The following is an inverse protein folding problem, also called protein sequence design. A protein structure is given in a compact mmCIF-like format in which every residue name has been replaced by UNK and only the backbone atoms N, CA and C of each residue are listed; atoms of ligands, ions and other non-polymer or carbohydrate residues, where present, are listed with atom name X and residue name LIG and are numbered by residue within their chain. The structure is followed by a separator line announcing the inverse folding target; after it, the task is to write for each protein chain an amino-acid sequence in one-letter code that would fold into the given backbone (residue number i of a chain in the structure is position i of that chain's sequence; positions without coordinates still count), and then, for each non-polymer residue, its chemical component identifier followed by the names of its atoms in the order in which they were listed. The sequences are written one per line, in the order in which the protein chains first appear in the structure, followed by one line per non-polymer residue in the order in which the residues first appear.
data_IF_111738374854
#
_entry.id   IF_111738374854
#
_cell.length_a   1.000
_cell.length_b   1.000
_cell.length_c   1.000
_cell.angle_alpha   90.00
_cell.angle_beta   90.00
_cell.angle_gamma   90.00
#
_symmetry.space_group_name_H-M   'P 1'
#
loop_
_entity.id
_entity.type
_entity.pdbx_description
1 polymer ?
#
# COMPACT_ATOMS: atom_id res chain seq x y z
N UNK A 1 -5.82 1.38 -0.19
CA UNK A 1 -7.05 -0.03 0.05
C UNK A 1 -8.40 -0.02 1.28
N UNK A 2 -8.14 -0.01 2.47
CA UNK A 2 -8.88 0.54 3.16
C UNK A 2 -9.84 1.98 2.98
N UNK A 3 -9.25 2.98 2.32
CA UNK A 3 -9.94 4.34 1.83
C UNK A 3 -11.00 3.89 0.76
N UNK A 4 -10.73 2.54 -0.16
CA UNK A 4 -11.51 1.98 -0.89
C UNK A 4 -12.65 1.52 -0.29
N UNK A 5 -12.59 0.31 0.52
CA UNK A 5 -13.62 -0.22 1.25
C UNK A 5 -14.45 0.65 1.87
N UNK A 6 -14.21 1.39 2.25
CA UNK A 6 -14.92 2.68 3.12
C UNK A 6 -15.68 3.64 2.34
N UNK A 7 -15.09 3.69 0.66
CA UNK A 7 -15.82 4.42 -0.11
C UNK A 7 -16.72 3.24 -0.84
N UNK A 8 -16.09 2.39 -0.78
CA UNK A 8 -17.30 1.52 -1.60
C UNK A 8 -18.71 1.66 -0.84
N UNK A 9 -18.64 0.95 0.51
CA UNK A 9 -19.62 1.29 1.21
C UNK A 9 -20.69 2.71 1.41
N UNK A 10 -19.71 3.66 1.16
CA UNK A 10 -20.72 4.64 1.08
C UNK A 10 -21.42 5.11 -0.08
N UNK A 11 -20.78 4.55 -1.31
CA UNK A 11 -21.67 4.54 -2.47
C UNK A 11 -22.35 3.19 -2.89
N UNK A 12 -22.11 2.37 -2.04
CA UNK A 12 -23.50 1.33 -1.87
C UNK A 12 -24.74 1.98 -0.57
N UNK A 13 -24.15 2.67 0.54
CA UNK A 13 -26.16 2.92 0.95
C UNK A 13 -26.37 3.78 -0.04
N UNK A 14 -26.23 4.26 -1.05
CA UNK A 14 -26.62 5.13 -1.96
C UNK A 14 -26.62 6.97 -1.76
N UNK A 15 -26.43 7.48 -0.30
CA UNK A 15 -25.88 8.48 0.18
C UNK A 15 -25.13 9.52 -0.58
N UNK A 16 -24.09 8.87 -1.61
CA UNK A 16 -22.98 9.52 -2.31
C UNK A 16 -23.26 9.43 -3.67
N UNK A 17 -22.50 9.62 -4.70
CA UNK A 17 -23.12 9.21 -5.96
C UNK A 17 -21.54 9.54 -6.62
N UNK A 18 -20.28 10.43 -6.08
CA UNK A 18 -19.46 10.30 -5.86
C UNK A 18 -18.33 10.79 -5.08
N UNK A 19 -17.31 10.54 -5.04
CA UNK A 19 -16.71 10.47 -4.07
C UNK A 19 -14.74 10.45 -4.30
N UNK A 20 -14.33 11.52 -3.96
CA UNK A 20 -13.21 11.59 -4.07
C UNK A 20 -12.06 10.87 -3.25
N UNK A 21 -11.49 10.20 -3.02
CA UNK A 21 -10.41 9.40 -2.07
C UNK A 21 -8.93 9.95 -2.85
N UNK A 22 -8.16 10.61 -1.55
CA UNK A 22 -6.96 11.33 -1.66
C UNK A 22 -6.19 10.54 -0.61
N UNK A 23 -5.14 10.21 -1.28
CA UNK A 23 -4.09 8.89 -0.55
C UNK A 23 -2.54 10.34 -0.58
N UNK A 24 -2.29 10.90 0.76
CA UNK A 24 -0.88 11.29 0.83
C UNK A 24 -0.25 11.13 1.97
N UNK A 25 1.11 11.25 1.14
CA UNK A 25 2.32 10.79 2.94
C UNK A 25 3.49 11.93 2.73
N UNK A 26 3.90 12.19 3.37
CA UNK A 26 5.61 12.76 3.18
C UNK A 26 6.69 12.03 4.43
N UNK A 27 6.54 10.82 4.21
CA UNK A 27 7.22 9.73 4.69
C UNK A 27 8.83 9.85 5.00
N UNK A 28 9.26 11.21 4.62
CA UNK A 28 10.82 11.83 4.22
C UNK A 28 10.90 12.36 5.47
N UNK A 29 10.00 13.33 6.52
CA UNK A 29 10.06 13.36 7.47
C UNK A 29 9.73 12.35 8.75
N UNK A 30 9.55 11.24 8.85
CA UNK A 30 9.75 10.19 9.33
C UNK A 30 10.73 8.96 9.41
N UNK A 31 11.31 9.36 8.04
CA UNK A 31 12.48 8.10 8.50
C UNK A 31 13.92 9.04 9.18
N UNK A 32 14.68 8.21 9.81
CA UNK A 32 15.63 8.54 10.20
C UNK A 32 16.76 8.11 9.06
N UNK A 33 17.36 9.99 8.57
CA UNK A 33 18.27 9.42 7.62
C UNK A 33 19.77 9.09 8.12
N UNK A 34 19.66 8.61 9.17
CA UNK A 34 21.61 7.75 8.89
C UNK A 34 20.93 6.58 9.28
N UNK A 35 19.69 6.15 8.72
CA UNK A 35 19.68 4.37 8.92
C UNK A 35 19.37 4.09 7.81
N UNK A 36 20.23 3.47 7.22
CA UNK A 36 20.14 3.26 5.57
C UNK A 36 19.40 2.30 4.98
N UNK A 37 19.06 1.58 6.37
CA UNK A 37 17.96 0.05 6.08
C UNK A 37 16.60 0.55 5.92
N UNK A 38 16.49 1.65 6.06
CA UNK A 38 14.95 2.60 6.02
C UNK A 38 14.88 3.43 5.28
N UNK A 39 16.07 4.57 5.46
CA UNK A 39 15.85 5.88 4.71
C UNK A 39 15.69 5.76 2.95
N UNK A 40 16.56 4.64 2.52
CA UNK A 40 16.52 4.18 1.03
C UNK A 40 15.19 3.60 0.22
N UNK A 41 13.83 3.75 1.06
CA UNK A 41 12.89 2.48 0.83
C UNK A 41 11.67 3.67 0.60
N UNK A 42 11.65 4.12 1.42
CA UNK A 42 10.40 5.80 1.88
C UNK A 42 10.72 6.88 0.62
N UNK A 43 8.94 7.10 0.21
CA UNK A 43 9.20 8.39 -0.66
C UNK A 43 7.96 9.22 -0.30
N UNK A 44 8.00 10.23 -0.78
CA UNK A 44 6.88 11.26 -0.56
C UNK A 44 6.06 11.25 -1.93
N UNK A 45 4.36 11.65 -1.45
CA UNK A 45 3.69 11.22 -2.87
C UNK A 45 1.86 11.53 -2.45
N UNK A 46 1.54 11.93 -3.58
CA UNK A 46 0.16 12.64 -3.12
C UNK A 46 -0.52 11.48 -4.65
N UNK A 47 -1.75 11.05 -4.24
CA UNK A 47 -2.46 10.52 -5.47
C UNK A 47 -4.07 10.26 -4.55
N UNK A 48 -5.05 10.60 -5.94
CA UNK A 48 -6.19 10.75 -5.99
C UNK A 48 -7.07 9.63 -6.92
N UNK A 49 -8.20 9.37 -6.12
CA UNK A 49 -8.80 8.13 -7.39
C UNK A 49 -10.30 9.36 -7.11
N UNK A 50 -11.09 9.07 -8.47
CA UNK A 50 -12.57 9.55 -7.87
C UNK A 50 -13.50 8.47 -8.77
N UNK A 51 -14.01 8.24 -7.82
CA UNK A 51 -15.40 6.78 -7.75
C UNK A 51 -16.38 7.65 -7.95
N UNK A 52 -17.69 7.02 -8.97
CA UNK A 52 -18.86 7.36 -9.20
C UNK A 52 -19.75 5.85 -8.96
N UNK A 53 -21.15 5.73 -8.50
CA UNK A 53 -21.76 4.82 -8.45
C UNK A 53 -22.33 5.27 -9.81
N UNK A 54 -22.09 4.15 -10.68
CA UNK A 54 -22.88 3.86 -12.06
C UNK A 54 -23.26 2.44 -12.68
N UNK A 55 -24.46 2.35 -12.87
CA UNK A 55 -24.97 1.03 -13.73
C UNK A 55 -24.31 0.16 -14.29
N UNK A 56 -24.06 -0.61 -13.87
CA UNK A 56 -23.21 -2.00 -15.18
C UNK A 56 -22.44 -3.10 -14.28
N UNK A 57 -21.42 -3.80 -15.28
CA UNK A 57 -21.48 -4.48 -14.40
C UNK A 57 -19.74 -4.67 -14.44
N UNK A 58 -19.13 -3.40 -14.59
CA UNK A 58 -18.08 -2.77 -14.32
C UNK A 58 -17.75 -2.27 -13.04
N UNK A 59 -16.50 -2.46 -12.53
CA UNK A 59 -16.18 -1.31 -11.25
C UNK A 59 -15.18 -2.00 -10.24
N UNK A 60 -15.80 -2.03 -9.16
CA UNK A 60 -15.25 -2.03 -7.81
C UNK A 60 -15.98 -3.68 -7.17
N UNK A 61 -15.51 -4.47 -7.61
CA UNK A 61 -16.31 -5.85 -7.56
C UNK A 61 -16.28 -6.49 -6.24
N UNK A 62 -15.28 -6.58 -5.57
CA UNK A 62 -14.91 -6.88 -4.14
C UNK A 62 -13.66 -6.05 -3.18
N UNK A 63 -14.13 -5.72 -1.87
CA UNK A 63 -12.59 -5.47 -0.66
C UNK A 63 -12.97 -6.22 0.01
N UNK A 64 -11.32 -6.59 0.63
CA UNK A 64 -11.47 -7.47 1.61
C UNK A 64 -9.76 -7.33 2.33
N UNK A 65 -10.15 -6.24 3.53
CA UNK A 65 -9.66 -5.76 4.38
C UNK A 65 -9.17 -6.43 6.00
N UNK A 66 -7.52 -6.92 6.19
CA UNK A 66 -7.48 -7.65 7.19
C UNK A 66 -6.01 -6.51 8.06
N UNK A 67 -6.12 -6.92 9.18
CA UNK A 67 -5.27 -6.44 10.22
C UNK A 67 -4.82 -7.22 11.22
N UNK A 68 -3.17 -7.13 11.67
CA UNK A 68 -2.95 -8.04 12.56
C UNK A 68 -1.86 -6.75 13.35
N UNK A 69 -2.86 -6.63 14.82
CA UNK A 69 -2.03 -5.98 15.64
C UNK A 69 -0.81 -6.36 16.15
N UNK A 70 -0.39 -7.67 16.17
CA UNK A 70 0.63 -8.50 17.18
C UNK A 70 1.99 -8.17 16.28
N UNK A 71 1.47 -7.85 15.14
CA UNK A 71 2.57 -7.72 14.63
C UNK A 71 3.12 -5.93 14.26
N UNK A 72 2.66 -5.40 15.29
CA UNK A 72 3.09 -3.55 14.84
C UNK A 72 4.59 -3.81 15.42
N UNK A 73 5.70 -4.40 15.89
CA UNK A 73 6.79 -4.32 16.05
C UNK A 73 7.72 -4.68 14.83
N UNK A 74 6.69 -5.55 14.30
CA UNK A 74 7.58 -5.57 12.63
C UNK A 74 8.13 -3.80 11.88
N UNK A 75 7.45 -3.09 11.66
CA UNK A 75 7.45 -1.61 11.17
C UNK A 75 6.03 -0.82 12.16
N UNK A 76 6.61 0.02 12.46
CA UNK A 76 6.35 1.29 13.52
C UNK A 76 7.36 2.28 14.02
N UNK A 77 6.81 3.65 14.09
CA UNK A 77 7.63 5.00 14.32
C UNK A 77 7.35 4.88 15.83
N UNK A 78 8.64 5.06 16.33
CA UNK A 78 8.57 4.72 17.77
C UNK A 78 8.07 6.22 18.57
N UNK A 79 8.40 7.70 18.00
CA UNK A 79 8.23 8.75 18.54
C UNK A 79 6.90 9.34 17.94
N UNK A 80 6.37 9.07 17.24
CA UNK A 80 4.98 9.76 16.48
C UNK A 80 5.00 11.70 16.13
N UNK A 81 5.85 11.88 16.77
CA UNK A 81 6.56 13.51 16.30
C UNK A 81 7.36 13.79 14.57
N UNK A 82 6.49 14.18 14.05
CA UNK A 82 7.41 15.28 12.98
C UNK A 82 8.26 15.86 13.22
N UNK A 83 9.25 15.19 12.49
CA UNK A 83 10.90 16.38 12.64
C UNK A 83 10.38 17.44 11.68
N UNK A 84 10.77 18.49 11.85
CA UNK A 84 10.56 20.21 11.11
C UNK A 84 12.33 19.84 10.86
N UNK A 85 12.74 20.09 9.71
CA UNK A 85 14.01 20.10 8.82
C UNK A 85 14.50 21.02 9.62
N UNK A 86 14.43 22.07 10.36
CA UNK A 86 15.02 22.90 11.66
C UNK A 86 15.57 22.69 12.77
N UNK A 87 15.12 21.21 12.96
CA UNK A 87 15.75 20.98 14.71
C UNK A 87 17.27 20.26 14.34
N UNK A 88 18.20 21.31 14.92
CA UNK A 88 19.58 20.80 14.77
C UNK A 88 19.98 19.92 16.47
N UNK A 89 18.68 18.76 16.65
CA UNK A 89 18.98 18.06 17.36
C UNK A 89 19.78 17.27 17.17
N UNK A 90 20.46 16.01 18.06
CA UNK A 90 21.17 14.68 17.74
C UNK A 90 20.04 13.80 17.79
N UNK A 91 19.76 13.42 16.34
CA UNK A 91 18.85 12.18 16.47
C UNK A 91 19.15 11.13 17.27
N UNK A 92 17.65 10.77 18.05
CA UNK A 92 18.03 9.15 18.90
C UNK A 92 18.13 8.69 18.20
N UNK A 93 18.71 7.39 18.13
CA UNK A 93 19.32 6.29 17.42
C UNK A 93 18.22 5.95 16.84
N UNK A 94 16.77 5.83 17.45
CA UNK A 94 15.94 4.98 18.48
C UNK A 94 14.34 5.65 17.37
N UNK A 95 14.56 6.96 16.92
CA UNK A 95 14.29 7.86 16.22
C UNK A 95 13.60 7.72 14.67
N UNK A 96 12.15 8.21 14.57
CA UNK A 96 11.59 7.19 12.99
C UNK A 96 10.88 6.22 13.06
N UNK A 97 10.95 5.38 11.74
CA UNK A 97 10.89 4.10 11.18
C UNK A 97 11.25 3.60 11.40
N UNK A 98 11.08 2.34 12.48
CA UNK A 98 11.71 1.26 12.79
C UNK A 98 11.23 -0.22 11.89
N UNK A 99 11.76 -0.80 11.11
CA UNK A 99 11.61 -1.86 10.63
C UNK A 99 12.30 -2.98 10.65
N UNK A 100 11.60 -4.34 11.07
CA UNK A 100 12.48 -5.61 11.01
C UNK A 100 12.17 -6.19 9.67
N UNK A 101 12.96 -6.15 8.41
CA UNK A 101 13.16 -6.30 7.20
C UNK A 101 12.94 -7.79 6.69
N UNK A 102 13.52 -8.72 7.03
CA UNK A 102 13.31 -10.08 6.66
C UNK A 102 11.86 -10.51 7.53
N UNK A 103 11.59 -9.93 8.28
CA UNK A 103 10.52 -10.98 9.28
C UNK A 103 9.22 -9.87 8.48
N UNK A 104 9.34 -8.94 8.30
CA UNK A 104 8.41 -8.03 7.81
C UNK A 104 8.14 -8.53 6.63
N UNK A 105 8.96 -8.93 5.78
CA UNK A 105 8.87 -9.75 4.24
C UNK A 105 8.08 -10.60 4.29
N UNK A 106 8.58 -12.19 4.89
CA UNK A 106 8.07 -12.81 4.95
C UNK A 106 6.41 -12.81 5.09
N UNK A 107 5.96 -12.05 6.58
CA UNK A 107 5.04 -11.97 6.67
C UNK A 107 3.93 -11.38 5.85
N UNK A 108 4.73 -10.16 5.02
CA UNK A 108 3.90 -9.21 4.49
C UNK A 108 3.61 -10.06 2.67
N UNK A 109 4.53 -10.74 1.86
CA UNK A 109 4.32 -11.60 0.99
C UNK A 109 2.90 -12.89 1.05
N UNK A 110 3.21 -13.42 2.43
CA UNK A 110 2.09 -14.15 2.56
C UNK A 110 0.54 -13.85 2.89
N UNK A 111 0.54 -12.51 4.21
CA UNK A 111 -1.02 -11.82 3.82
C UNK A 111 -1.15 -11.23 2.88
N UNK A 112 -0.27 -10.77 2.01
CA UNK A 112 -0.72 -9.76 0.74
C UNK A 112 -1.32 -10.88 -0.27
N UNK A 113 -0.61 -12.04 -0.41
CA UNK A 113 -0.93 -13.34 -1.32
C UNK A 113 -2.33 -13.93 -1.15
N UNK A 114 -2.43 -14.48 0.39
CA UNK A 114 -3.94 -14.51 0.90
C UNK A 114 -4.84 -14.13 1.06
N UNK A 115 -4.88 -12.42 0.97
CA UNK A 115 -5.65 -11.35 1.16
C UNK A 115 -6.08 -11.29 -0.40
N UNK A 116 -5.09 -11.40 -1.55
CA UNK A 116 -5.32 -11.09 -3.02
C UNK A 116 -6.36 -12.57 -3.38
N UNK A 117 -6.13 -13.48 -2.86
CA UNK A 117 -6.96 -15.15 -3.28
C UNK A 117 -8.27 -14.98 -2.08
N UNK A 118 -8.22 -14.91 -1.51
CA UNK A 118 -9.69 -13.62 -0.87
C UNK A 118 -10.51 -13.08 -1.64
N UNK A 119 -9.93 -11.88 -2.36
CA UNK A 119 -10.57 -11.10 -3.03
C UNK A 119 -11.08 -11.66 -4.25
N UNK A 120 -10.16 -12.27 -4.72
CA UNK A 120 -10.83 -13.06 -6.11
C UNK A 120 -12.00 -14.02 -5.69
N UNK A 121 -11.75 -15.33 -5.02
CA UNK A 121 -12.75 -16.69 -4.27
C UNK A 121 -13.82 -15.55 -4.48
N UNK A 122 -13.89 -14.28 -3.68
CA UNK A 122 -15.52 -13.71 -2.96
C UNK A 122 -16.23 -13.47 -4.61
N UNK A 123 -15.67 -12.70 -5.39
CA UNK A 123 -16.17 -12.29 -6.83
C UNK A 123 -16.08 -13.47 -7.70
N UNK A 124 -15.90 -15.33 -7.26
CA UNK A 124 -15.48 -16.12 -8.32
C UNK A 124 -14.92 -15.94 -9.53
N UNK A 125 -13.64 -15.62 -9.06
CA UNK A 125 -12.50 -15.52 -10.09
C UNK A 125 -11.04 -16.15 -9.49
N UNK A 126 -9.92 -16.64 -10.43
CA UNK A 126 -8.87 -17.05 -10.15
C UNK A 126 -7.72 -16.20 -10.35
N UNK A 127 -6.91 -16.45 -10.02
CA UNK A 127 -5.71 -15.90 -10.39
C UNK A 127 -5.10 -15.73 -11.66
N UNK A 128 -5.51 -16.58 -12.49
CA UNK A 128 -5.24 -16.51 -14.06
C UNK A 128 -6.35 -15.62 -14.15
N UNK A 129 -7.55 -14.99 -13.99
CA UNK A 129 -8.36 -13.97 -14.68
C UNK A 129 -7.82 -12.93 -14.37
N UNK A 130 -6.65 -12.63 -13.58
CA UNK A 130 -5.98 -11.10 -13.29
C UNK A 130 -5.61 -10.93 -14.66
N UNK A 131 -5.90 -9.24 -15.52
CA UNK A 131 -5.28 -9.25 -16.48
C UNK A 131 -4.05 -8.08 -15.88
N UNK A 132 -3.97 -7.20 -15.11
CA UNK A 132 -3.32 -6.58 -14.06
C UNK A 132 -3.39 -6.35 -12.81
N UNK A 133 -1.93 -6.74 -12.56
CA UNK A 133 -2.39 -6.50 -10.50
C UNK A 133 -1.51 -4.97 -10.86
N UNK A 134 -1.90 -3.98 -9.69
CA UNK A 134 -1.47 -2.97 -9.42
C UNK A 134 -1.17 -2.78 -7.55
N UNK A 135 -0.11 -3.31 -6.88
CA UNK A 135 0.05 -3.79 -5.78
C UNK A 135 0.36 -2.18 -4.96
N UNK A 136 0.27 -2.55 -3.71
CA UNK A 136 1.76 -1.22 -2.72
C UNK A 136 2.22 -1.72 -3.20
N UNK A 137 3.24 -0.18 -3.56
CA UNK A 137 4.53 0.23 -4.43
C UNK A 137 5.55 -0.21 -2.63
N UNK A 138 5.59 -1.05 -1.79
CA UNK A 138 6.21 -1.18 -1.01
C UNK A 138 7.86 -1.76 -1.16
N UNK A 139 8.15 -2.50 -2.02
CA UNK A 139 9.69 -3.12 -2.41
C UNK A 139 9.29 -3.59 -3.19
N UNK A 140 10.30 -3.76 -4.72
CA UNK A 140 10.39 -4.44 -5.63
C UNK A 140 10.09 -6.19 -5.23
N UNK A 141 11.06 -6.90 -4.14
CA UNK A 141 11.39 -7.89 -3.59
C UNK A 141 10.03 -8.30 -3.35
N UNK A 142 9.28 -7.89 -2.61
CA UNK A 142 7.88 -8.02 -2.00
C UNK A 142 6.76 -8.22 -3.26
N UNK A 143 6.80 -7.86 -4.23
CA UNK A 143 6.04 -7.59 -5.32
C UNK A 143 6.30 -8.72 -6.30
N UNK A 144 7.62 -8.79 -6.53
CA UNK A 144 7.94 -10.28 -7.31
C UNK A 144 7.64 -11.02 -6.27
N UNK A 145 7.98 -11.38 -4.99
CA UNK A 145 7.05 -12.41 -4.37
C UNK A 145 5.92 -13.09 -4.38
N UNK A 146 5.03 -11.75 -4.02
CA UNK A 146 3.70 -11.85 -4.58
C UNK A 146 3.12 -12.40 -5.27
N UNK A 147 3.77 -11.24 -6.68
CA UNK A 147 3.31 -12.73 -8.01
C UNK A 147 3.42 -14.04 -8.48
N UNK A 148 4.69 -14.45 -8.02
CA UNK A 148 5.32 -15.88 -7.63
C UNK A 148 4.28 -16.42 -7.20
N UNK A 149 4.04 -16.12 -6.33
CA UNK A 149 3.00 -16.96 -4.99
C UNK A 149 1.52 -17.06 -5.63
N UNK A 150 0.96 -16.17 -6.45
CA UNK A 150 0.28 -16.27 -7.15
C UNK A 150 -0.12 -16.68 -8.18
N UNK A 151 1.31 -17.23 -8.70
CA UNK A 151 1.25 -18.02 -9.98
C UNK A 151 1.15 -17.06 -11.21
N UNK A 152 1.68 -15.58 -11.22
CA UNK A 152 1.08 -14.27 -11.88
C UNK A 152 2.61 -14.02 -12.88
N UNK A 153 2.96 -13.54 -13.41
CA UNK A 153 4.21 -13.61 -14.24
C UNK A 153 4.46 -11.92 -13.56
N UNK A 154 5.70 -10.85 -13.88
CA UNK A 154 6.08 -9.66 -13.97
C UNK A 154 5.02 -8.76 -14.93
N UNK A 155 4.96 -9.08 -15.86
CA UNK A 155 4.37 -9.08 -17.36
C UNK A 155 3.39 -8.44 -16.79
N UNK A 156 2.40 -8.75 -15.69
CA UNK A 156 0.95 -8.85 -15.45
C UNK A 156 1.06 -7.83 -14.13
N UNK A 157 2.37 -6.82 -13.55
CA UNK A 157 2.44 -6.24 -12.71
C UNK A 157 2.78 -5.35 -12.79
N UNK A 158 1.78 -4.10 -12.55
CA UNK A 158 2.68 -2.75 -12.83
C UNK A 158 3.04 -2.72 -11.60
N UNK A 159 4.99 -2.10 -11.86
CA UNK A 159 5.57 -1.74 -10.37
C UNK A 159 6.64 0.02 -11.00
N UNK A 160 6.29 0.60 -10.13
CA UNK A 160 7.14 1.85 -10.24
C UNK A 160 7.81 2.64 -8.82
N UNK A 161 7.82 1.58 -8.19
CA UNK A 161 8.49 1.65 -7.13
C UNK A 161 10.16 2.28 -7.16
N UNK A 162 10.68 1.63 -7.82
CA UNK A 162 12.46 2.38 -8.47
C UNK A 162 12.00 3.67 -8.87
N UNK A 163 11.10 4.01 -9.17
CA UNK A 163 10.90 5.82 -9.49
C UNK A 163 10.45 6.86 -8.29
N UNK A 164 9.46 5.82 -7.51
CA UNK A 164 8.48 6.89 -6.25
C UNK A 164 9.47 6.82 -4.91
N UNK A 165 9.95 5.38 -4.73
CA UNK A 165 9.79 4.81 -3.72
C UNK A 165 8.60 4.01 -2.98
N UNK A 166 8.25 3.70 -1.75
CA UNK A 166 7.01 3.62 -1.16
C UNK A 166 6.57 4.66 -0.93
N UNK A 167 5.67 5.02 -1.60
CA UNK A 167 4.77 6.64 -1.06
C UNK A 167 3.46 5.90 -0.01
N UNK A 168 3.70 4.96 0.56
CA UNK A 168 2.72 5.03 1.33
C UNK A 168 1.38 4.29 0.73
N UNK A 169 0.08 5.18 1.23
CA UNK A 169 -1.11 5.92 0.93
C UNK A 169 -1.28 6.01 -0.73
N UNK A 170 -0.35 6.62 -1.17
CA UNK A 170 -0.21 7.38 -2.01
C UNK A 170 0.21 6.30 -3.59
N UNK A 171 0.78 5.29 -3.16
CA UNK A 171 1.14 4.47 -4.19
C UNK A 171 0.26 4.02 -4.87
N UNK A 172 -0.57 3.16 -4.51
CA UNK A 172 -1.61 2.67 -5.54
C UNK A 172 -2.35 3.85 -6.39
N UNK A 173 -2.52 4.84 -6.06
CA UNK A 173 -3.00 6.12 -6.95
C UNK A 173 -2.36 6.67 -7.81
N UNK A 174 -0.72 6.81 -7.58
CA UNK A 174 -0.24 7.10 -8.68
C UNK A 174 0.21 5.96 -9.72
N UNK A 175 0.40 4.65 -9.15
CA UNK A 175 0.59 3.27 -9.91
C UNK A 175 -0.83 3.60 -10.79
N UNK A 176 -1.96 4.17 -10.47
CA UNK A 176 -3.20 3.91 -11.43
C UNK A 176 -3.39 4.85 -12.46
N UNK A 177 -2.51 5.94 -11.97
CA UNK A 177 -2.31 6.69 -12.99
C UNK A 177 -1.63 7.32 -14.04
N UNK A 178 -0.61 6.17 -13.76
CA UNK A 178 0.25 6.28 -14.80
C UNK A 178 -0.11 4.60 -16.38
#
# INVERSE_FOLDING_TARGET
VYGLSVVHSYLKSGDYNRILLVGADALSTMVNWKDRTTCVLFGDGAGAIVLENQSGDRGLLSTIVESNGSLWKLLHVRTGHRQTFDQKGEQDSDWGIQMKGPELFKVAVRALSNVTKKALEKCGLAPDDIQLMVPHQANLRIIQAVADRLGSGMDKVYCNVQRFGNTSAASIPIALDE
#
